data_IF_454127083461
#
_entry.id   IF_454127083461
#
_cell.length_a   1.000
_cell.length_b   1.000
_cell.length_c   1.000
_cell.angle_alpha   90.00
_cell.angle_beta   90.00
_cell.angle_gamma   90.00
#
_symmetry.space_group_name_H-M   'P 1'
#
loop_
_entity.id
_entity.type
_entity.pdbx_description
1 polymer ?
#
# COMPACT_ATOMS: atom_id res chain seq x y z
N UNK A 1 19.45 -2.73 -10.01
CA UNK A 1 20.69 -3.73 -9.39
C UNK A 1 19.97 -5.37 -10.33
N UNK A 2 20.75 -6.45 -10.70
CA UNK A 2 20.42 -7.64 -11.24
C UNK A 2 19.67 -8.44 -9.64
N UNK A 3 18.93 -9.37 -9.27
CA UNK A 3 18.77 -9.84 -8.70
C UNK A 3 19.44 -10.87 -7.81
N UNK A 4 19.74 -11.21 -6.79
CA UNK A 4 20.43 -12.10 -6.16
C UNK A 4 19.23 -13.56 -5.87
N UNK A 5 19.98 -14.50 -6.24
CA UNK A 5 18.92 -15.56 -5.64
C UNK A 5 19.46 -16.25 -4.68
N UNK A 6 18.37 -16.39 -3.31
CA UNK A 6 18.79 -16.15 -2.45
C UNK A 6 18.33 -18.12 -1.99
N UNK A 7 19.26 -18.40 -1.06
CA UNK A 7 19.22 -19.87 -1.00
C UNK A 7 17.70 -20.88 -0.86
N UNK A 8 17.37 -21.96 -1.37
CA UNK A 8 15.89 -22.32 -1.21
C UNK A 8 16.27 -23.79 -0.68
N UNK A 9 15.37 -24.25 0.43
CA UNK A 9 15.47 -25.32 0.46
C UNK A 9 15.17 -26.73 -0.89
N UNK A 10 15.76 -27.52 -0.74
CA UNK A 10 15.75 -28.60 -1.59
C UNK A 10 14.43 -28.91 -2.27
N UNK A 11 14.29 -29.13 -3.32
CA UNK A 11 13.08 -28.96 -4.24
C UNK A 11 12.03 -27.83 -4.24
N UNK A 12 12.03 -26.58 -3.67
CA UNK A 12 11.62 -25.38 -3.69
C UNK A 12 12.09 -24.55 -4.79
N UNK A 13 11.29 -23.77 -5.40
CA UNK A 13 11.13 -23.00 -6.48
C UNK A 13 12.77 -21.50 -6.54
N UNK A 14 13.00 -21.07 -6.80
CA UNK A 14 14.20 -20.28 -6.58
C UNK A 14 13.71 -18.49 -6.23
N UNK A 15 14.32 -17.85 -5.38
CA UNK A 15 13.91 -17.08 -4.81
C UNK A 15 14.71 -15.91 -5.24
N UNK A 16 14.47 -14.80 -5.81
CA UNK A 16 14.69 -14.04 -6.69
C UNK A 16 14.96 -12.26 -5.55
N UNK A 17 15.94 -12.42 -5.20
CA UNK A 17 15.37 -10.77 -4.13
C UNK A 17 16.32 -9.61 -4.95
N UNK A 18 15.70 -8.58 -5.52
CA UNK A 18 16.37 -6.95 -5.41
C UNK A 18 16.95 -6.13 -4.85
N UNK A 19 16.22 -6.98 -3.14
CA UNK A 19 16.93 -5.98 -1.95
C UNK A 19 18.18 -6.49 -1.81
N UNK A 20 19.48 -5.43 -1.50
CA UNK A 20 20.78 -5.70 -1.02
C UNK A 20 20.74 -6.42 0.54
N UNK A 21 19.49 -5.99 1.37
CA UNK A 21 19.56 -7.00 2.56
C UNK A 21 17.91 -7.30 2.72
N UNK A 22 18.20 -8.73 3.20
CA UNK A 22 16.50 -9.50 3.00
C UNK A 22 17.03 -9.44 5.23
N UNK A 23 15.94 -9.89 5.87
CA UNK A 23 15.71 -10.26 7.21
C UNK A 23 15.21 -11.33 7.29
N UNK A 24 16.37 -11.97 8.01
CA UNK A 24 16.51 -13.30 8.46
C UNK A 24 15.10 -13.83 8.58
N UNK A 25 13.80 -13.12 9.34
CA UNK A 25 12.64 -13.74 9.59
C UNK A 25 12.19 -13.60 7.40
N UNK A 26 11.82 -12.64 6.77
CA UNK A 26 11.64 -13.02 5.63
C UNK A 26 12.15 -13.69 4.71
N UNK A 27 13.46 -13.95 5.19
CA UNK A 27 14.12 -14.91 4.03
C UNK A 27 13.51 -16.36 4.49
N UNK A 28 12.81 -17.11 5.88
CA UNK A 28 12.22 -17.80 6.00
C UNK A 28 10.85 -18.15 5.70
N UNK A 29 10.10 -16.71 5.72
CA UNK A 29 9.16 -16.86 4.65
C UNK A 29 8.77 -17.37 3.58
N UNK A 30 9.62 -16.04 2.99
CA UNK A 30 9.56 -16.66 1.26
C UNK A 30 10.08 -17.80 0.86
N UNK A 31 11.26 -18.76 1.75
CA UNK A 31 11.68 -20.25 1.36
C UNK A 31 10.96 -21.17 1.68
N UNK A 32 9.48 -20.78 2.76
CA UNK A 32 8.46 -21.27 3.14
C UNK A 32 7.27 -21.15 1.74
N UNK A 33 7.31 -19.91 1.69
CA UNK A 33 6.16 -19.80 0.22
C UNK A 33 6.99 -20.27 -1.28
N UNK A 34 8.46 -20.49 -1.85
CA UNK A 34 8.57 -21.19 -2.59
C UNK A 34 8.74 -22.54 -2.36
N UNK A 35 8.26 -23.31 -1.25
CA UNK A 35 8.39 -24.50 -1.23
C UNK A 35 6.41 -25.34 -1.16
N UNK A 36 5.78 -24.11 -1.66
CA UNK A 36 4.31 -24.42 -1.62
C UNK A 36 4.16 -24.91 -3.32
N UNK A 37 3.31 -26.05 -3.53
CA UNK A 37 2.88 -26.78 -4.58
C UNK A 37 2.19 -25.83 -5.81
N UNK A 38 1.28 -25.09 -5.09
CA UNK A 38 1.09 -23.76 -6.14
C UNK A 38 1.79 -22.61 -6.80
N UNK A 39 2.73 -22.38 -6.27
CA UNK A 39 3.65 -21.54 -6.43
C UNK A 39 4.67 -22.12 -8.12
N UNK A 40 4.67 -21.09 -8.87
CA UNK A 40 5.21 -21.42 -10.26
C UNK A 40 5.98 -20.26 -10.70
N UNK A 41 7.14 -20.47 -11.38
CA UNK A 41 8.37 -20.10 -11.57
C UNK A 41 9.32 -19.78 -10.51
N UNK A 42 8.79 -18.80 -9.99
CA UNK A 42 10.05 -18.56 -8.67
C UNK A 42 8.97 -17.68 -7.64
N UNK A 43 9.68 -17.55 -7.02
CA UNK A 43 9.39 -16.35 -5.99
C UNK A 43 10.20 -15.03 -6.02
N UNK A 44 9.64 -13.45 -5.98
CA UNK A 44 10.06 -12.54 -6.51
C UNK A 44 10.26 -11.47 -4.98
N UNK A 45 11.32 -10.98 -4.57
CA UNK A 45 11.30 -9.85 -3.48
C UNK A 45 11.94 -8.60 -3.65
N UNK A 46 10.77 -7.98 -3.46
CA UNK A 46 10.94 -6.20 -3.94
C UNK A 46 12.65 -5.84 -3.13
N UNK A 47 12.96 -4.71 -2.95
CA UNK A 47 13.95 -4.00 -2.39
C UNK A 47 13.19 -3.84 -1.03
N UNK A 48 12.36 -3.57 -0.76
CA UNK A 48 11.20 -2.92 0.54
C UNK A 48 11.05 -4.29 1.08
N UNK A 49 11.21 -5.67 1.41
CA UNK A 49 10.83 -6.52 1.73
C UNK A 49 11.37 -7.18 3.38
N UNK A 50 10.16 -7.47 3.85
CA UNK A 50 10.51 -6.99 5.52
C UNK A 50 9.31 -8.01 5.96
N UNK A 51 9.53 -8.58 7.36
CA UNK A 51 8.78 -9.57 8.27
C UNK A 51 7.56 -9.23 8.14
N UNK A 52 6.08 -10.02 8.22
CA UNK A 52 5.05 -9.60 8.17
C UNK A 52 4.56 -11.01 8.80
N UNK A 53 2.98 -10.90 9.15
CA UNK A 53 2.13 -11.71 9.12
C UNK A 53 2.25 -12.42 7.93
N UNK A 54 1.93 -14.43 8.03
CA UNK A 54 1.90 -15.08 6.46
C UNK A 54 3.40 -15.41 5.95
N UNK A 55 3.21 -14.00 4.69
CA UNK A 55 3.96 -14.10 4.06
C UNK A 55 4.80 -12.74 4.16
N UNK A 56 5.83 -12.45 3.75
CA UNK A 56 6.39 -11.30 4.01
C UNK A 56 5.99 -9.87 2.89
N UNK A 57 6.07 -8.88 3.55
CA UNK A 57 5.57 -7.52 2.66
C UNK A 57 6.77 -7.62 1.77
N UNK A 58 6.44 -6.58 0.31
CA UNK A 58 7.36 -7.16 -1.01
C UNK A 58 7.44 -8.30 -1.77
N UNK A 59 6.69 -8.80 -1.12
CA UNK A 59 6.80 -10.40 -2.06
C UNK A 59 5.50 -10.53 -3.12
N UNK A 60 6.53 -10.97 -4.40
CA UNK A 60 5.74 -10.91 -5.48
C UNK A 60 5.99 -12.37 -5.59
N UNK A 61 4.56 -13.69 -6.22
CA UNK A 61 4.55 -14.82 -6.64
C UNK A 61 3.31 -15.15 -7.46
N UNK A 62 3.54 -16.02 -8.23
CA UNK A 62 1.74 -16.20 -9.38
C UNK A 62 1.99 -17.92 -9.20
N UNK A 63 0.86 -17.91 -9.46
CA UNK A 63 0.13 -19.08 -9.51
C UNK A 63 -0.62 -19.48 -10.88
N UNK A 64 -1.25 -20.35 -11.00
CA UNK A 64 -1.85 -21.01 -12.26
C UNK A 64 -3.70 -20.70 -11.99
N UNK A 65 -3.72 -21.29 -10.88
CA UNK A 65 -5.87 -21.94 -10.60
C UNK A 65 -5.69 -22.10 -9.05
N UNK A 66 -4.40 -20.90 -8.70
CA UNK A 66 -4.69 -20.73 -6.97
C UNK A 66 -4.81 -19.44 -6.05
N UNK A 67 -5.91 -18.71 -5.86
CA UNK A 67 -5.50 -17.95 -5.05
C UNK A 67 -5.36 -18.27 -2.88
N UNK A 68 -4.06 -17.82 -2.87
CA UNK A 68 -3.86 -17.23 -1.60
C UNK A 68 -3.93 -16.53 -0.85
N UNK A 69 -5.25 -16.48 0.38
CA UNK A 69 -5.97 -15.09 1.04
C UNK A 69 -4.98 -14.36 1.89
N UNK A 70 -3.71 -15.52 2.48
CA UNK A 70 -2.75 -15.44 3.26
C UNK A 70 -1.66 -14.82 2.94
N UNK A 71 -1.46 -14.65 1.82
CA UNK A 71 -0.28 -14.12 1.09
C UNK A 71 -0.13 -12.42 0.92
N UNK A 72 -1.67 -11.93 1.27
CA UNK A 72 -2.30 -10.83 0.62
C UNK A 72 -2.21 -9.68 2.16
N UNK A 73 -2.08 -9.99 3.11
CA UNK A 73 -2.32 -9.40 3.79
C UNK A 73 -4.00 -8.99 3.92
N UNK A 74 -4.27 -7.77 5.27
CA UNK A 74 -5.37 -7.78 5.78
C UNK A 74 -6.05 -6.23 5.37
N UNK A 75 -5.37 -5.44 4.47
CA UNK A 75 -5.49 -4.22 4.48
C UNK A 75 -5.65 -4.37 2.41
N UNK A 76 -6.59 -5.58 2.01
CA UNK A 76 -6.26 -5.22 0.39
C UNK A 76 -6.90 -4.08 -0.16
N UNK A 77 -6.47 -4.12 -1.42
CA UNK A 77 -6.54 -2.91 -2.35
C UNK A 77 -5.99 -1.51 -1.66
N UNK A 78 -4.89 -1.51 -0.56
CA UNK A 78 -4.30 -0.54 -0.06
C UNK A 78 -3.48 -0.05 -1.04
N UNK A 79 -2.97 1.67 -1.20
CA UNK A 79 -2.55 1.60 -2.58
C UNK A 79 -2.49 3.45 -2.45
N UNK A 80 -1.51 3.92 -3.16
CA UNK A 80 -1.31 5.57 -3.26
C UNK A 80 -1.56 6.31 -4.36
N UNK A 81 -2.68 7.30 -4.19
CA UNK A 81 -2.54 8.46 -5.32
C UNK A 81 -1.83 9.33 -5.01
N UNK A 82 -1.15 10.54 -6.09
CA UNK A 82 -0.88 11.62 -6.57
C UNK A 82 -1.67 12.54 -6.82
N UNK A 83 -1.66 13.68 -6.86
CA UNK A 83 -2.44 14.82 -7.37
C UNK A 83 -1.26 16.15 -7.38
N UNK A 84 -1.20 16.50 -8.54
CA UNK A 84 -0.23 17.66 -8.96
C UNK A 84 -1.49 18.93 -9.00
N UNK A 85 -0.99 20.45 -8.14
CA UNK A 85 -1.28 21.48 -8.29
C UNK A 85 -0.46 22.40 -9.06
N UNK A 86 -0.71 23.13 -10.06
CA UNK A 86 0.40 24.02 -10.84
C UNK A 86 0.11 25.35 -9.80
N UNK A 87 0.64 25.02 -8.83
CA UNK A 87 0.69 26.08 -7.60
C UNK A 87 2.11 25.82 -7.28
N UNK A 88 2.94 27.27 -6.93
CA UNK A 88 4.16 27.61 -5.89
C UNK A 88 3.82 26.96 -4.99
N UNK A 89 4.63 25.81 -4.56
CA UNK A 89 4.52 25.15 -3.08
C UNK A 89 5.33 25.97 -1.72
N UNK A 90 6.05 27.00 -2.70
CA UNK A 90 7.11 27.82 -2.01
C UNK A 90 6.15 29.45 -1.34
N UNK A 91 4.99 29.56 -1.86
CA UNK A 91 4.05 30.36 -1.43
C UNK A 91 3.23 30.39 -0.28
N UNK A 92 3.54 28.79 0.04
CA UNK A 92 2.90 28.57 1.56
C UNK A 92 3.86 28.79 2.77
N UNK A 93 3.86 29.40 3.49
CA UNK A 93 4.24 29.65 4.87
C UNK A 93 3.92 28.34 6.08
N UNK A 94 5.11 28.41 6.90
CA UNK A 94 4.29 27.40 8.37
C UNK A 94 2.92 27.70 8.37
N UNK A 95 2.41 28.68 8.72
CA UNK A 95 0.68 28.73 9.24
C UNK A 95 -0.03 28.37 8.09
N UNK A 96 -0.02 28.69 6.93
CA UNK A 96 -0.50 28.48 5.89
C UNK A 96 -0.56 26.67 5.79
N UNK A 97 0.21 26.06 5.96
CA UNK A 97 0.38 24.29 5.92
C UNK A 97 -0.21 24.32 7.12
N UNK A 98 -0.10 24.73 8.42
CA UNK A 98 -0.59 24.48 9.90
C UNK A 98 -2.08 24.43 9.54
N UNK A 99 -2.73 26.12 8.84
CA UNK A 99 -4.40 25.85 8.72
C UNK A 99 -4.67 24.88 7.64
N UNK A 100 -3.85 24.89 6.38
CA UNK A 100 -4.58 23.65 5.83
C UNK A 100 -4.44 22.08 6.56
N UNK A 101 -3.81 21.98 6.91
CA UNK A 101 -3.64 20.54 7.70
C UNK A 101 -4.76 20.50 9.09
N UNK A 102 -4.56 21.42 9.38
CA UNK A 102 -6.15 21.51 10.65
C UNK A 102 -7.22 21.75 9.74
N UNK A 103 -7.34 22.17 8.55
CA UNK A 103 -8.69 22.05 7.99
C UNK A 103 -9.30 20.78 7.36
N UNK A 104 -8.06 20.18 6.36
CA UNK A 104 -8.15 18.72 6.22
C UNK A 104 -8.12 17.40 7.60
N UNK A 105 -8.00 17.74 8.50
CA UNK A 105 -7.81 16.65 9.67
C UNK A 105 -9.89 16.85 10.28
N UNK A 106 -10.39 18.30 10.25
CA UNK A 106 -11.91 18.24 10.30
C UNK A 106 -12.87 17.52 9.06
N UNK A 107 -12.11 17.70 7.87
CA UNK A 107 -12.85 17.22 7.14
C UNK A 107 -12.59 15.83 6.68
N UNK A 108 -11.79 14.98 6.94
CA UNK A 108 -11.00 13.84 6.77
C UNK A 108 -11.15 13.21 8.44
N UNK A 109 -12.13 12.00 8.85
CA UNK A 109 -11.74 11.07 9.50
C UNK A 109 -10.36 10.30 9.46
N UNK A 110 -9.63 10.33 10.52
CA UNK A 110 -8.20 9.87 10.77
C UNK A 110 -8.33 8.52 12.01
N UNK A 111 -7.45 7.60 12.41
CA UNK A 111 -7.06 6.41 12.89
C UNK A 111 -8.71 5.87 12.85
N UNK A 112 -9.22 5.93 14.22
CA UNK A 112 -10.25 4.88 14.03
C UNK A 112 -11.73 5.55 13.97
N UNK A 113 -11.48 6.36 13.34
CA UNK A 113 -12.42 7.66 13.00
C UNK A 113 -13.16 7.60 12.37
N UNK A 114 -14.53 7.46 12.09
CA UNK A 114 -15.31 7.00 10.85
C UNK A 114 -16.61 7.90 10.84
N UNK A 115 -17.51 8.14 9.86
CA UNK A 115 -18.45 8.85 9.76
C UNK A 115 -19.86 8.68 10.33
N UNK A 116 -20.38 9.72 11.16
CA UNK A 116 -21.22 9.10 12.19
C UNK A 116 -22.89 9.07 10.76
N UNK A 117 -23.71 8.54 11.72
CA UNK A 117 -24.88 8.17 11.43
C UNK A 117 -24.93 6.95 10.31
N UNK A 118 -26.00 6.96 8.97
CA UNK A 118 -25.37 6.33 7.22
C UNK A 118 -24.55 6.49 6.78
N UNK A 119 -23.36 7.39 7.04
CA UNK A 119 -22.15 7.56 6.69
C UNK A 119 -22.27 8.25 4.98
N UNK A 120 -21.39 7.84 3.63
CA UNK A 120 -21.46 8.57 2.74
C UNK A 120 -22.41 7.29 1.90
N UNK A 121 -22.95 7.50 0.85
CA UNK A 121 -23.54 6.73 -0.41
C UNK A 121 -22.13 6.28 -1.06
N UNK A 122 -22.53 4.93 -1.14
CA UNK A 122 -21.39 4.23 -2.02
C UNK A 122 -21.41 4.02 -3.71
N UNK A 123 -20.57 4.44 -4.34
CA UNK A 123 -20.35 4.50 -6.09
C UNK A 123 -21.07 3.39 -6.53
N UNK A 124 -21.51 3.36 -7.51
CA UNK A 124 -22.21 2.42 -8.28
C UNK A 124 -21.41 1.09 -7.89
N UNK A 125 -21.57 -0.13 -8.59
CA UNK A 125 -21.00 -1.35 -8.21
C UNK A 125 -20.10 -2.11 -7.12
N UNK A 126 -20.23 -1.19 -6.12
CA UNK A 126 -19.58 -1.46 -4.56
C UNK A 126 -20.97 -2.01 -3.69
N UNK A 127 -22.30 -2.65 -4.37
CA UNK A 127 -23.23 -3.00 -3.48
C UNK A 127 -22.68 -4.52 -2.51
N UNK A 128 -23.02 -3.81 -1.47
CA UNK A 128 -22.70 -5.21 -0.38
C UNK A 128 -23.29 -6.57 -0.89
N UNK A 129 -24.64 -6.66 -1.26
CA UNK A 129 -25.28 -7.89 -2.31
C UNK A 129 -24.61 -8.52 -3.20
N UNK A 130 -23.25 -8.09 -3.56
CA UNK A 130 -22.32 -8.68 -4.57
C UNK A 130 -20.88 -9.94 -3.56
N UNK A 131 -21.26 -9.11 -2.43
CA UNK A 131 -19.98 -10.64 -1.70
C UNK A 131 -20.58 -11.78 -1.31
N UNK A 132 -19.69 -12.65 -1.38
CA UNK A 132 -20.06 -14.00 -1.22
C UNK A 132 -21.00 -14.62 -0.03
N UNK A 133 -21.16 -13.67 0.94
CA UNK A 133 -21.87 -14.33 2.14
C UNK A 133 -22.64 -13.40 2.51
N UNK A 134 -23.83 -14.13 3.81
CA UNK A 134 -24.62 -12.50 4.30
C UNK A 134 -23.95 -12.25 5.15
N UNK A 135 -22.94 -12.82 5.89
CA UNK A 135 -21.94 -11.98 7.11
C UNK A 135 -21.67 -11.20 6.64
N UNK A 136 -20.71 -11.02 5.80
CA UNK A 136 -19.84 -10.07 4.61
C UNK A 136 -20.55 -8.85 4.17
N UNK A 137 -22.11 -9.37 3.92
CA UNK A 137 -22.88 -8.35 3.31
C UNK A 137 -23.74 -7.77 4.30
N UNK A 138 -23.55 -7.69 5.48
CA UNK A 138 -24.09 -7.31 6.88
C UNK A 138 -23.41 -6.50 7.27
N UNK A 139 -21.95 -6.64 7.56
CA UNK A 139 -20.83 -6.42 7.49
C UNK A 139 -20.65 -4.99 6.80
N UNK A 140 -20.58 -4.90 5.49
CA UNK A 140 -20.25 -4.33 4.70
C UNK A 140 -21.45 -3.17 4.59
N UNK A 141 -22.62 -3.47 4.71
CA UNK A 141 -24.16 -2.40 4.90
C UNK A 141 -23.70 -1.67 5.76
N UNK A 142 -23.53 -1.74 6.76
CA UNK A 142 -23.08 -0.90 7.69
C UNK A 142 -21.91 -0.25 7.91
N UNK A 143 -20.82 -0.90 7.62
CA UNK A 143 -19.78 -0.13 7.78
C UNK A 143 -18.89 0.92 6.05
N UNK A 144 -19.31 -0.09 5.61
CA UNK A 144 -18.55 0.77 4.04
C UNK A 144 -19.11 2.11 3.65
N UNK A 145 -20.42 2.62 4.05
CA UNK A 145 -20.89 4.21 3.97
C UNK A 145 -20.08 4.70 4.86
N UNK A 146 -19.96 3.76 6.48
CA UNK A 146 -19.11 5.13 7.20
C UNK A 146 -17.71 5.02 7.22
N UNK A 147 -17.17 4.12 6.59
CA UNK A 147 -15.30 4.16 5.76
C UNK A 147 -14.97 4.66 5.01
N UNK A 148 -15.99 4.85 3.90
CA UNK A 148 -15.59 5.59 2.66
C UNK A 148 -15.38 7.35 3.06
N UNK A 149 -14.12 7.66 2.43
CA UNK A 149 -13.38 8.87 2.80
C UNK A 149 -12.30 9.03 3.73
N UNK A 150 -12.68 8.07 4.69
CA UNK A 150 -12.00 7.80 5.90
C UNK A 150 -10.56 7.99 5.61
N UNK A 151 -8.95 8.11 6.28
CA UNK A 151 -7.70 8.00 5.92
C UNK A 151 -7.47 6.38 6.59
N UNK A 152 -7.77 6.06 8.49
CA UNK A 152 -7.10 4.95 8.99
C UNK A 152 -6.26 5.74 9.25
N UNK A 153 -5.40 4.80 9.99
CA UNK A 153 -4.46 4.46 11.00
C UNK A 153 -3.17 3.83 10.74
N UNK A 154 -1.88 4.00 11.08
CA UNK A 154 -0.73 2.97 10.95
C UNK A 154 -0.01 4.02 10.12
N UNK A 155 0.34 3.69 8.78
CA UNK A 155 1.22 4.12 7.53
C UNK A 155 0.33 4.75 6.80
N UNK A 156 -1.03 5.01 7.25
CA UNK A 156 -1.97 5.79 6.55
C UNK A 156 -1.37 7.59 6.25
N UNK A 157 -1.58 8.59 5.42
CA UNK A 157 -1.54 9.71 5.13
C UNK A 157 -1.79 10.26 4.34
N UNK A 158 -2.42 11.27 4.72
CA UNK A 158 -2.40 12.79 3.43
C UNK A 158 -0.96 13.65 3.88
N UNK A 159 0.02 13.53 2.58
CA UNK A 159 0.46 14.22 2.73
C UNK A 159 0.81 15.81 1.32
N UNK A 160 1.30 16.35 1.86
CA UNK A 160 1.35 18.10 0.72
C UNK A 160 3.31 17.56 0.91
N UNK A 161 3.70 17.62 -0.74
CA UNK A 161 4.24 17.35 -1.22
C UNK A 161 5.04 18.55 -1.94
N UNK A 162 6.26 19.36 -2.32
CA UNK A 162 6.67 19.88 -3.21
C UNK A 162 8.32 18.99 -4.17
N UNK A 163 7.54 19.08 -5.71
CA UNK A 163 8.39 19.26 -6.53
C UNK A 163 9.42 19.48 -6.71
N UNK A 164 10.89 18.86 -7.46
CA UNK A 164 11.40 19.59 -7.80
C UNK A 164 11.45 21.38 -8.85
N UNK A 165 10.65 21.34 -9.69
CA UNK A 165 9.98 22.47 -10.36
C UNK A 165 9.29 23.91 -9.43
N UNK A 166 9.25 22.76 -8.08
CA UNK A 166 8.45 23.56 -7.37
C UNK A 166 6.84 24.02 -6.90
N UNK A 167 6.35 23.17 -7.74
CA UNK A 167 4.65 22.56 -7.73
C UNK A 167 4.38 21.82 -6.54
N UNK A 168 2.99 22.22 -5.75
CA UNK A 168 2.65 21.28 -5.02
C UNK A 168 1.96 20.16 -5.59
N UNK A 169 2.18 19.31 -4.65
CA UNK A 169 1.37 17.99 -5.10
C UNK A 169 0.46 17.31 -3.35
N UNK A 170 -0.54 16.46 -3.48
CA UNK A 170 -1.09 16.14 -3.07
C UNK A 170 -0.97 14.39 -2.81
N UNK A 171 -0.19 13.93 -1.86
CA UNK A 171 -0.40 12.43 -2.08
C UNK A 171 -1.35 11.66 -1.07
N UNK A 172 -2.08 10.50 -1.03
CA UNK A 172 -2.91 10.19 -0.15
C UNK A 172 -2.59 8.59 0.14
N UNK A 173 -2.25 7.91 0.81
CA UNK A 173 -2.05 6.54 1.18
C UNK A 173 -3.19 5.93 2.30
N UNK A 174 -4.38 5.14 1.84
CA UNK A 174 -5.28 4.60 2.21
C UNK A 174 -5.52 3.10 1.95
N UNK A 175 -6.79 2.61 2.12
CA UNK A 175 -6.84 1.44 1.85
C UNK A 175 -8.31 0.75 2.13
N UNK A 176 -8.79 -0.49 1.93
CA UNK A 176 -9.66 -1.02 1.71
C UNK A 176 -10.67 -0.80 3.50
N UNK A 177 -10.04 -0.28 4.46
CA UNK A 177 -10.21 -0.36 5.82
C UNK A 177 -10.26 -1.51 6.75
N UNK A 178 -11.12 -1.84 7.75
CA UNK A 178 -11.55 -2.75 8.10
C UNK A 178 -12.38 -3.73 7.36
N UNK A 179 -13.09 -3.46 6.29
CA UNK A 179 -13.71 -4.29 5.17
C UNK A 179 -12.59 -4.92 4.52
N UNK A 180 -11.54 -5.05 4.32
CA UNK A 180 -10.48 -5.62 3.36
C UNK A 180 -10.01 -6.91 4.53
N UNK A 181 -9.96 -6.20 5.72
CA UNK A 181 -9.46 -7.09 7.21
C UNK A 181 -10.36 -8.23 7.09
N UNK A 182 -12.08 -8.02 7.16
CA UNK A 182 -13.07 -9.04 7.35
C UNK A 182 -12.93 -9.81 6.17
N UNK A 183 -12.72 -9.72 5.39
CA UNK A 183 -12.79 -10.38 3.66
C UNK A 183 -11.56 -11.15 3.78
N UNK A 184 -10.14 -10.68 4.11
CA UNK A 184 -8.88 -11.52 4.19
C UNK A 184 -9.25 -12.96 5.54
N UNK A 185 -9.34 -12.38 6.18
CA UNK A 185 -10.31 -13.09 7.62
C UNK A 185 -11.53 -14.28 7.03
N UNK A 186 -12.20 -13.76 6.75
CA UNK A 186 -13.01 -15.32 6.11
C UNK A 186 -12.77 -15.80 4.98
N UNK A 187 -11.72 -15.53 4.16
CA UNK A 187 -11.24 -16.72 2.84
C UNK A 187 -10.23 -17.19 3.50
N UNK A 188 -9.00 -17.06 4.53
CA UNK A 188 -8.06 -17.12 4.89
C UNK A 188 -8.95 -18.49 6.00
N UNK A 189 -9.67 -18.03 6.55
CA UNK A 189 -10.31 -19.44 7.42
C UNK A 189 -11.11 -20.54 6.57
N UNK A 190 -11.79 -20.08 5.54
CA UNK A 190 -12.18 -20.94 4.55
C UNK A 190 -10.79 -22.11 3.95
N UNK A 191 -9.77 -21.57 3.43
CA UNK A 191 -9.02 -21.90 2.93
C UNK A 191 -8.11 -22.78 4.06
N UNK A 192 -8.26 -22.76 5.67
CA UNK A 192 -8.02 -23.42 6.75
C UNK A 192 -8.48 -24.56 6.70
N UNK A 193 -9.39 -24.58 6.81
CA UNK A 193 -10.70 -25.64 7.00
C UNK A 193 -10.48 -26.38 5.36
N UNK A 194 -10.74 -25.98 4.34
CA UNK A 194 -10.98 -27.28 3.27
C UNK A 194 -9.65 -27.41 2.28
N UNK A 195 -7.90 -26.22 2.99
CA UNK A 195 -6.82 -26.64 2.31
C UNK A 195 -5.73 -27.45 2.94
N UNK A 196 -4.37 -27.68 2.65
CA UNK A 196 -3.44 -28.99 3.57
C UNK A 196 -2.30 -27.99 3.28
N UNK A 197 -1.54 -27.10 5.11
CA UNK A 197 -0.50 -27.04 4.99
C UNK A 197 -0.75 -25.65 5.85
N UNK A 198 0.49 -25.08 6.12
CA UNK A 198 0.40 -23.34 6.79
C UNK A 198 -0.01 -22.29 5.92
N UNK A 199 0.33 -22.06 4.93
CA UNK A 199 -0.08 -20.97 3.97
C UNK A 199 -1.49 -22.18 2.72
N UNK A 200 -2.70 -22.02 3.00
CA UNK A 200 -3.43 -23.06 2.27
C UNK A 200 -4.35 -21.69 1.34
N UNK A 201 -3.88 -22.67 0.04
CA UNK A 201 -4.85 -21.63 -1.10
C UNK A 201 -5.95 -22.67 -1.58
N UNK A 202 -6.64 -21.74 -2.16
CA UNK A 202 -8.06 -21.87 -2.56
C UNK A 202 -8.05 -22.03 -4.10
N UNK A 203 -8.90 -23.13 -5.24
CA UNK A 203 -8.64 -23.23 -6.26
C UNK A 203 -9.57 -22.78 -6.98
N UNK A 204 -9.18 -21.59 -8.07
CA UNK A 204 -9.87 -20.88 -8.66
C UNK A 204 -11.19 -21.23 -9.22
N UNK A 205 -11.11 -22.88 -10.09
CA UNK A 205 -12.45 -23.37 -10.36
C UNK A 205 -13.27 -23.94 -9.77
N UNK A 206 -13.27 -23.43 -8.13
CA UNK A 206 -14.05 -24.39 -7.28
C UNK A 206 -14.63 -22.64 -6.65
N UNK A 207 -16.25 -22.65 -6.04
CA UNK A 207 -17.04 -21.83 -5.93
C UNK A 207 -16.19 -21.09 -4.73
N UNK A 208 -15.57 -21.84 -3.66
CA UNK A 208 -14.76 -21.18 -3.03
C UNK A 208 -13.47 -20.58 -3.40
N UNK A 209 -13.10 -20.87 -4.21
CA UNK A 209 -11.73 -19.96 -4.53
C UNK A 209 -12.42 -18.75 -5.73
N UNK A 210 -13.15 -18.70 -6.59
CA UNK A 210 -14.11 -17.59 -7.17
C UNK A 210 -14.76 -17.20 -6.47
N UNK A 211 -15.51 -17.16 -5.04
CA UNK A 211 -15.72 -16.20 -3.84
C UNK A 211 -14.56 -15.59 -3.58
N UNK A 212 -13.49 -16.17 -3.12
CA UNK A 212 -12.57 -15.44 -2.72
C UNK A 212 -12.14 -14.43 -3.55
N UNK A 213 -11.66 -14.79 -4.78
CA UNK A 213 -10.70 -13.76 -6.21
C UNK A 213 -12.24 -12.47 -5.82
N UNK A 214 -14.00 -12.46 -6.17
CA UNK A 214 -14.79 -11.65 -6.14
C UNK A 214 -14.99 -10.97 -4.84
N UNK A 215 -14.82 -10.96 -3.76
CA UNK A 215 -14.62 -10.47 -2.95
C UNK A 215 -13.56 -10.09 -2.38
N UNK A 216 -12.11 -10.20 -2.88
CA UNK A 216 -10.97 -9.33 -2.77
C UNK A 216 -11.33 -8.44 -3.86
N UNK A 217 -11.15 -8.53 -4.99
CA UNK A 217 -11.75 -7.57 -5.98
C UNK A 217 -12.55 -6.25 -5.82
N UNK A 218 -13.54 -6.51 -4.77
CA UNK A 218 -14.83 -6.30 -4.22
C UNK A 218 -14.15 -5.12 -3.56
N UNK A 219 -12.86 -5.69 -2.07
CA UNK A 219 -12.29 -4.95 -1.28
C UNK A 219 -11.29 -3.78 -2.13
N UNK A 220 -10.54 -4.34 -3.22
CA UNK A 220 -9.46 -3.59 -4.23
C UNK A 220 -10.38 -2.73 -4.89
N UNK A 221 -11.16 -2.51 -5.53
CA UNK A 221 -12.47 -1.20 -5.95
C UNK A 221 -12.92 -0.65 -4.58
N UNK A 222 -13.23 -0.95 -3.53
CA UNK A 222 -13.89 -0.11 -2.45
C UNK A 222 -12.23 0.74 -2.18
N UNK A 223 -11.25 0.13 -1.66
CA UNK A 223 -9.83 0.54 -1.67
C UNK A 223 -9.38 1.93 -2.52
N UNK A 224 -9.65 1.35 -3.82
CA UNK A 224 -9.76 2.87 -4.75
C UNK A 224 -10.89 4.07 -4.42
N UNK A 225 -11.99 3.28 -4.09
CA UNK A 225 -13.70 4.39 -4.14
C UNK A 225 -12.84 5.53 -2.54
N UNK A 226 -12.25 4.70 -1.83
CA UNK A 226 -11.70 5.28 -0.34
C UNK A 226 -11.37 6.83 -0.69
N UNK A 227 -10.06 6.25 -1.79
CA UNK A 227 -8.81 7.06 -1.96
C UNK A 227 -9.83 8.34 -2.62
N UNK A 228 -10.03 8.18 -3.91
CA UNK A 228 -10.56 8.83 -4.94
C UNK A 228 -11.64 9.91 -4.20
N UNK A 229 -12.40 9.40 -3.08
CA UNK A 229 -13.27 10.15 -2.38
C UNK A 229 -12.61 11.10 -1.49
N UNK A 230 -11.42 10.42 -0.46
CA UNK A 230 -10.41 10.92 0.27
C UNK A 230 -10.19 12.29 -0.77
N UNK A 231 -9.47 12.57 -2.16
CA UNK A 231 -8.71 13.09 -2.73
C UNK A 231 -9.53 14.19 -2.87
N UNK A 232 -10.81 14.13 -3.53
CA UNK A 232 -12.22 14.65 -3.50
C UNK A 232 -12.24 15.98 -2.50
N UNK A 233 -12.40 15.26 -0.93
CA UNK A 233 -12.47 16.07 -0.36
C UNK A 233 -11.22 16.73 0.21
N UNK A 234 -9.73 16.23 -0.04
CA UNK A 234 -8.92 17.39 0.03
C UNK A 234 -8.78 18.12 -0.87
N UNK A 235 -8.97 17.85 -1.97
CA UNK A 235 -8.86 18.49 -3.13
C UNK A 235 -10.24 20.04 -3.15
N UNK A 236 -10.88 19.65 -2.46
CA UNK A 236 -12.13 20.78 -2.27
C UNK A 236 -11.11 21.42 -1.07
N UNK A 237 -10.72 21.29 -0.03
CA UNK A 237 -9.78 22.28 0.69
C UNK A 237 -8.83 23.50 -0.10
N UNK A 238 -8.14 22.20 -0.39
CA UNK A 238 -7.02 22.86 -1.66
C UNK A 238 -7.31 23.63 -2.53
N UNK A 239 -8.30 23.37 -3.16
CA UNK A 239 -9.14 24.30 -4.60
C UNK A 239 -9.22 26.31 -4.01
N UNK A 240 -9.91 25.62 -2.76
CA UNK A 240 -10.61 26.71 -1.72
C UNK A 240 -9.93 27.23 -1.40
N UNK A 241 -8.23 27.29 -1.04
CA UNK A 241 -7.14 27.81 -0.24
C UNK A 241 -6.31 28.61 -1.42
N UNK A 242 -6.01 27.38 -2.06
CA UNK A 242 -5.20 27.65 -3.59
C UNK A 242 -5.64 28.62 -4.95
N UNK A 243 -7.07 28.76 -5.28
CA UNK A 243 -7.78 28.97 -6.62
C UNK A 243 -7.33 28.07 -7.60
N UNK A 244 -6.52 26.99 -7.85
CA UNK A 244 -6.83 26.06 -8.38
C UNK A 244 -7.07 24.47 -8.45
N UNK A 245 -6.65 23.94 -9.63
CA UNK A 245 -7.24 22.74 -10.10
C UNK A 245 -6.69 21.61 -9.50
N UNK A 246 -6.66 20.81 -9.50
CA UNK A 246 -5.21 19.42 -9.84
C UNK A 246 -5.45 19.03 -11.19
N UNK A 247 -4.17 18.47 -11.63
CA UNK A 247 -3.77 17.56 -12.79
C UNK A 247 -4.64 15.99 -12.66
N UNK A 248 -5.04 15.62 -13.40
CA UNK A 248 -5.50 14.42 -13.08
C UNK A 248 -4.17 13.35 -12.72
N UNK A 249 -4.46 13.06 -11.46
CA UNK A 249 -3.79 11.98 -10.59
C UNK A 249 -3.24 10.42 -10.85
N UNK A 250 -2.21 10.10 -10.20
CA UNK A 250 -1.92 8.69 -10.42
C UNK A 250 -2.76 7.49 -8.83
N UNK A 251 -3.23 6.62 -9.52
CA UNK A 251 -3.70 6.18 -8.37
C UNK A 251 -2.97 4.30 -8.75
N UNK A 252 -2.08 3.89 -7.48
CA UNK A 252 -1.65 2.88 -7.72
C UNK A 252 -2.11 1.73 -5.98
N UNK A 253 -2.60 0.60 -6.54
CA UNK A 253 -2.10 -0.09 -5.28
C UNK A 253 -1.21 -1.68 -5.17
N UNK A 254 -0.82 -2.09 -3.74
CA UNK A 254 0.56 -2.93 -3.71
C UNK A 254 -0.11 -4.03 -3.27
N UNK A 255 -1.66 -4.37 -2.41
CA UNK A 255 -1.81 -5.75 -1.55
C UNK A 255 -3.33 -6.04 -2.51
N UNK A 256 -2.60 -6.84 -3.39
CA UNK A 256 -3.96 -7.27 -4.37
C UNK A 256 -3.23 -9.17 -4.75
N UNK A 257 -4.67 -9.71 -5.84
CA UNK A 257 -3.91 -10.61 -6.84
C UNK A 257 -4.62 -9.96 -8.42
N UNK A 258 -3.80 -10.58 -9.74
CA UNK A 258 -4.77 -9.99 -10.35
C UNK A 258 -4.13 -11.28 -11.78
N UNK A 259 -5.22 -11.67 -12.46
CA UNK A 259 -4.74 -12.24 -13.74
C UNK A 259 -3.77 -11.31 -14.52
N UNK A 260 -3.05 -12.17 -15.09
CA UNK A 260 -1.87 -11.40 -15.84
C UNK A 260 -1.03 -12.41 -17.04
N UNK A 261 -0.82 -12.18 -17.84
CA UNK A 261 -0.01 -12.76 -18.94
C UNK A 261 1.47 -12.72 -18.76
N UNK A 262 2.18 -13.29 -18.17
CA UNK A 262 3.65 -13.16 -18.35
C UNK A 262 4.19 -14.98 -18.63
N UNK A 263 5.01 -14.81 -19.14
CA UNK A 263 6.10 -16.09 -19.93
C UNK A 263 4.91 -16.67 -20.46
N UNK A 264 4.08 -16.28 -21.81
CA UNK A 264 3.48 -16.74 -22.24
C UNK A 264 1.85 -17.39 -21.41
N UNK A 265 2.30 -16.99 -20.47
CA UNK A 265 0.73 -18.21 -19.28
C UNK A 265 -0.13 -17.28 -18.86
N UNK A 266 -1.46 -17.10 -18.88
CA UNK A 266 -2.33 -16.42 -17.83
C UNK A 266 -1.95 -16.74 -16.43
N UNK A 267 -1.73 -16.12 -15.75
CA UNK A 267 -1.60 -16.37 -14.00
C UNK A 267 -2.48 -15.80 -13.07
N UNK A 268 -1.83 -15.99 -12.08
CA UNK A 268 -2.36 -14.91 -10.97
C UNK A 268 -1.36 -14.52 -10.05
N UNK A 269 -1.22 -13.23 -10.39
CA UNK A 269 -0.03 -12.73 -9.91
C UNK A 269 -0.64 -12.00 -8.42
N UNK A 270 -0.20 -12.30 -7.41
CA UNK A 270 -0.47 -12.24 -5.94
C UNK A 270 1.08 -11.05 -5.57
N UNK A 271 0.38 -10.22 -5.42
CA UNK A 271 1.37 -9.20 -4.47
C UNK A 271 0.92 -8.56 -3.19
N UNK A 272 2.04 -8.51 -1.97
CA UNK A 272 1.78 -8.03 -0.65
C UNK A 272 2.78 -7.27 -0.70
N UNK A 273 2.58 -5.86 -0.65
CA UNK A 273 3.39 -4.48 -0.36
C UNK A 273 4.47 -4.82 -1.60
N UNK A 274 3.70 -4.52 -2.95
CA UNK A 274 4.29 -4.63 -4.44
C UNK A 274 3.17 -4.03 -5.17
N UNK A 275 3.76 -3.31 -5.92
CA UNK A 275 3.22 -2.36 -7.00
C UNK A 275 3.46 -3.47 -8.20
N UNK A 276 2.02 -3.36 -9.12
CA UNK A 276 2.32 -4.09 -10.58
C UNK A 276 2.49 -2.40 -11.46
N UNK A 277 3.44 -2.59 -12.66
CA UNK A 277 3.32 -1.80 -13.44
C UNK A 277 3.79 -1.92 -14.58
N UNK A 278 3.31 -1.82 -16.09
CA UNK A 278 3.39 -2.02 -16.93
C UNK A 278 4.70 -0.78 -17.57
N UNK A 279 5.50 -1.56 -18.57
CA UNK A 279 6.04 -0.89 -19.20
C UNK A 279 5.80 0.54 -19.35
N UNK A 280 6.42 1.76 -19.45
CA UNK A 280 6.08 3.46 -19.23
C UNK A 280 4.75 3.80 -18.45
N UNK A 281 4.26 2.93 -17.83
CA UNK A 281 3.34 3.02 -16.62
C UNK A 281 3.60 3.77 -15.31
N UNK A 282 3.10 4.99 -15.07
CA UNK A 282 3.74 5.79 -14.05
C UNK A 282 3.03 5.13 -12.73
N UNK A 283 3.78 5.18 -11.86
CA UNK A 283 3.58 4.54 -10.57
C UNK A 283 3.90 5.75 -9.53
N UNK A 284 3.99 5.15 -7.93
CA UNK A 284 4.52 5.97 -7.02
C UNK A 284 4.74 5.13 -5.97
N UNK A 285 6.16 5.75 -5.83
CA UNK A 285 6.57 4.55 -4.11
C UNK A 285 7.27 5.36 -3.17
N UNK A 286 6.18 6.12 -2.29
CA UNK A 286 6.42 6.59 -0.92
C UNK A 286 7.60 6.25 -0.12
N UNK A 287 8.22 7.30 0.54
CA UNK A 287 9.16 7.15 1.31
C UNK A 287 8.75 7.19 2.55
N UNK A 288 8.90 8.04 4.05
CA UNK A 288 8.30 7.59 5.07
C UNK A 288 8.14 9.28 5.28
N UNK A 289 7.62 9.83 6.74
CA UNK A 289 7.01 11.06 7.09
C UNK A 289 8.24 12.28 6.46
N UNK A 290 9.47 12.07 6.93
CA UNK A 290 10.02 13.08 6.35
C UNK A 290 10.92 12.77 5.41
N UNK A 291 11.23 12.24 4.28
CA UNK A 291 12.00 11.78 3.46
C UNK A 291 10.70 11.30 2.14
N UNK A 292 11.90 12.01 1.24
CA UNK A 292 11.37 11.89 -0.04
C UNK A 292 10.52 10.54 -0.50
N UNK A 293 9.49 11.32 -1.36
CA UNK A 293 8.47 10.04 -2.25
C UNK A 293 8.72 10.25 -3.85
N UNK A 294 8.72 8.88 -4.93
CA UNK A 294 8.93 9.05 -6.23
C UNK A 294 7.95 9.13 -7.07
N UNK A 295 7.87 9.37 -8.08
CA UNK A 295 6.73 9.33 -9.18
C UNK A 295 8.37 8.19 -10.03
N UNK A 296 7.25 7.39 -10.81
CA UNK A 296 8.58 6.42 -11.04
C UNK A 296 7.74 5.93 -12.55
N UNK A 297 8.80 5.16 -13.29
CA UNK A 297 7.79 4.67 -15.07
C UNK A 297 8.50 3.33 -14.85
N UNK A 298 7.44 1.90 -14.43
CA UNK A 298 7.49 0.83 -14.58
C UNK A 298 8.53 0.23 -15.82
N UNK A 299 9.40 -0.51 -15.87
CA UNK A 299 10.47 -1.12 -17.01
C UNK A 299 9.70 -2.48 -17.41
N UNK A 300 8.59 -3.00 -17.03
CA UNK A 300 8.29 -4.06 -16.73
C UNK A 300 8.71 -5.34 -17.21
N UNK A 301 9.87 -5.09 -15.91
CA UNK A 301 10.51 -6.58 -15.92
C UNK A 301 9.86 -8.12 -15.45
N UNK A 302 10.58 -8.76 -16.70
CA UNK A 302 9.22 -10.06 -16.36
C UNK A 302 9.74 -11.43 -15.45
N UNK A 303 10.84 -10.84 -14.67
CA UNK A 303 11.54 -11.85 -13.34
C UNK A 303 11.31 -11.44 -12.18
N UNK A 304 10.53 -10.05 -12.09
CA UNK A 304 9.48 -9.26 -10.98
C UNK A 304 7.92 -9.66 -11.63
N UNK A 305 7.41 -10.17 -12.30
CA UNK A 305 6.50 -10.38 -12.54
C UNK A 305 5.51 -8.82 -12.91
N UNK A 306 6.44 -7.90 -13.81
CA UNK A 306 6.12 -6.14 -13.59
C UNK A 306 5.84 -5.48 -12.49
N UNK A 307 6.78 -5.83 -11.41
CA UNK A 307 6.43 -5.52 -10.10
C UNK A 307 7.17 -4.61 -9.72
N UNK A 308 7.62 -3.89 -8.59
CA UNK A 308 8.41 -2.78 -8.03
C UNK A 308 7.71 -2.31 -6.53
N UNK A 309 9.22 -2.11 -5.91
CA UNK A 309 8.66 -1.57 -4.24
C UNK A 309 6.79 -0.71 -3.81
N UNK A 310 6.61 -0.94 -3.06
CA UNK A 310 5.37 -0.35 -2.59
C UNK A 310 5.79 0.93 -1.78
N UNK A 311 6.92 0.81 -1.27
CA UNK A 311 7.31 2.31 -0.78
C UNK A 311 8.90 1.90 0.13
N UNK A 312 9.64 2.33 1.46
CA UNK A 312 10.95 2.51 1.34
C UNK A 312 10.94 1.02 2.45
N UNK A 313 10.03 0.59 2.82
CA UNK A 313 9.96 -0.62 3.88
C UNK A 313 10.74 -0.58 5.46
N UNK A 314 10.10 -1.32 5.84
CA UNK A 314 10.55 -0.90 7.68
C UNK A 314 11.17 -1.91 7.60
N UNK A 315 12.50 -1.13 8.51
CA UNK A 315 14.01 -1.88 9.17
C UNK A 315 13.39 -2.03 10.89
N UNK A 316 12.02 -1.70 11.28
CA UNK A 316 11.81 -2.02 12.70
C UNK A 316 10.35 -1.92 12.75
N UNK A 317 10.08 -2.95 13.39
CA UNK A 317 8.77 -3.26 13.48
C UNK A 317 8.33 -2.26 14.79
N UNK A 318 6.46 -1.67 14.58
CA UNK A 318 6.10 -1.01 15.19
C UNK A 318 6.33 -1.01 17.22
N UNK A 319 6.63 -1.93 17.11
CA UNK A 319 6.82 -2.11 18.83
C UNK A 319 8.89 -1.62 19.23
N UNK A 320 8.99 -2.36 18.43
CA UNK A 320 11.31 -1.50 18.03
C UNK A 320 11.33 -0.17 17.78
N UNK A 321 10.28 0.67 16.97
CA UNK A 321 9.98 2.05 16.86
C UNK A 321 9.60 2.73 18.05
N UNK A 322 8.38 2.40 18.75
CA UNK A 322 8.04 2.82 19.98
C UNK A 322 9.50 2.77 21.19
N UNK A 323 9.61 1.56 21.11
CA UNK A 323 10.94 1.23 22.18
C UNK A 323 12.50 2.29 21.94
N UNK A 324 12.48 2.38 21.08
CA UNK A 324 14.01 3.04 20.39
C UNK A 324 14.01 4.44 20.31
N UNK A 325 12.83 4.93 18.96
CA UNK A 325 12.78 6.03 19.01
C UNK A 325 11.93 7.24 20.05
N UNK A 326 12.83 8.71 20.38
CA UNK A 326 11.55 9.56 21.17
C UNK A 326 11.23 10.30 20.38
N UNK A 327 10.36 10.87 21.05
CA UNK A 327 9.79 12.05 20.42
C UNK A 327 10.48 13.22 19.65
N UNK A 328 11.38 13.76 20.63
CA UNK A 328 11.92 14.66 19.97
C UNK A 328 12.94 14.11 19.35
N UNK A 329 13.39 13.25 18.76
CA UNK A 329 14.26 12.47 17.25
C UNK A 329 13.76 12.59 16.57
N UNK A 330 11.73 12.24 16.39
CA UNK A 330 11.26 12.46 15.26
C UNK A 330 10.82 13.47 15.12
N UNK A 331 10.54 14.93 15.82
CA UNK A 331 10.67 16.43 15.76
C UNK A 331 11.93 16.74 15.40
N UNK A 332 12.94 16.35 15.69
CA UNK A 332 14.33 16.85 14.79
C UNK A 332 14.38 16.20 13.71
N UNK A 333 13.54 15.13 13.29
CA UNK A 333 13.83 14.71 11.56
C UNK A 333 12.89 15.59 10.72
N UNK A 334 11.59 15.75 11.31
CA UNK A 334 10.79 16.27 10.85
C UNK A 334 10.08 18.23 11.04
N UNK A 335 11.96 18.89 11.13
CA UNK A 335 11.67 19.94 11.39
C UNK A 335 11.76 20.90 10.37
N UNK A 336 11.65 20.39 9.18
CA UNK A 336 10.73 21.28 7.93
C UNK A 336 9.71 20.47 7.79
N UNK A 337 9.18 19.17 7.80
CA UNK A 337 7.76 18.83 7.61
C UNK A 337 7.00 19.51 8.60
N UNK A 338 5.26 19.98 8.11
CA UNK A 338 4.42 20.43 9.03
C UNK A 338 3.70 19.21 9.43
N UNK A 339 3.98 18.67 10.66
CA UNK A 339 2.75 17.84 11.13
C UNK A 339 2.08 17.85 12.86
N UNK A 340 0.98 17.03 12.96
CA UNK A 340 0.51 17.88 14.43
C UNK A 340 1.49 17.00 16.00
N UNK A 341 2.14 18.19 16.36
CA UNK A 341 2.77 17.54 17.15
C UNK A 341 2.23 16.86 18.25
N UNK A 342 1.27 17.57 18.67
CA UNK A 342 0.60 16.62 19.52
C UNK A 342 0.48 15.27 19.75
N UNK A 343 0.08 14.73 18.81
CA UNK A 343 0.54 13.62 17.93
C UNK A 343 1.51 13.21 18.30
N UNK A 344 3.18 13.70 18.33
CA UNK A 344 4.27 12.93 18.09
C UNK A 344 4.92 11.78 19.08
N UNK A 345 4.22 11.23 20.25
CA UNK A 345 4.63 10.41 20.87
C UNK A 345 4.00 8.89 20.43
N UNK A 346 2.53 9.45 19.45
CA UNK A 346 2.29 8.03 19.01
C UNK A 346 2.39 7.90 17.86
N UNK A 347 3.67 9.01 17.06
CA UNK A 347 3.61 8.77 15.43
C UNK A 347 5.29 8.48 15.42
N UNK A 348 6.23 7.88 16.79
CA UNK A 348 7.20 7.81 16.70
C UNK A 348 7.62 6.57 15.68
N UNK A 349 6.35 5.25 15.52
CA UNK A 349 6.51 4.55 14.75
C UNK A 349 6.13 4.74 13.72
N UNK A 350 6.10 5.72 12.92
CA UNK A 350 6.18 6.21 11.64
C UNK A 350 7.39 7.35 11.29
N UNK A 351 8.56 7.11 12.51
CA UNK A 351 9.67 8.03 12.40
C UNK A 351 10.36 7.51 10.77
N UNK A 352 11.57 8.79 10.18
CA UNK A 352 11.88 7.93 9.52
C UNK A 352 13.10 7.22 9.70
N UNK A 353 13.68 6.74 11.11
CA UNK A 353 14.42 6.10 11.36
C UNK A 353 14.03 4.03 11.66
N UNK A 354 12.54 4.35 11.15
CA UNK A 354 12.07 2.93 11.28
C UNK A 354 11.75 2.34 9.74
N UNK A 355 12.18 3.35 8.64
CA UNK A 355 12.19 2.79 7.27
C UNK A 355 13.26 2.94 6.98
N UNK A 356 14.04 2.10 5.38
CA UNK A 356 15.22 2.01 4.67
C UNK A 356 14.99 3.39 4.59
N UNK A 357 15.98 3.59 4.05
CA UNK A 357 16.60 4.72 3.01
C UNK A 357 15.92 4.45 1.37
N UNK A 358 15.09 5.32 1.28
CA UNK A 358 14.03 5.85 -0.16
C UNK A 358 15.04 5.67 -1.31
N UNK A 359 16.17 6.27 -1.45
CA UNK A 359 17.10 6.41 -2.52
C UNK A 359 18.11 5.26 -2.90
N UNK A 360 18.23 4.13 -1.22
CA UNK A 360 19.20 2.75 -1.81
C UNK A 360 17.56 1.89 -2.22
N UNK A 361 16.43 2.26 -1.71
CA UNK A 361 15.30 1.46 -2.35
C UNK A 361 15.42 1.40 -3.70
N UNK A 362 15.69 2.45 -4.27
CA UNK A 362 15.14 2.85 -5.48
C UNK A 362 17.04 2.56 -7.09
N UNK A 363 17.50 2.45 -5.63
CA UNK A 363 19.48 2.14 -6.52
C UNK A 363 19.28 0.66 -6.53
N UNK A 364 18.31 -0.18 -5.95
CA UNK A 364 18.21 -1.45 -5.84
C UNK A 364 16.97 -2.45 -6.97
N UNK A 365 16.32 -1.10 -7.01
CA UNK A 365 15.01 -1.74 -7.99
C UNK A 365 15.28 -1.12 -9.20
N UNK A 366 16.53 -0.51 -9.83
CA UNK A 366 17.18 0.32 -11.08
C UNK A 366 16.76 -0.57 -12.47
N UNK A 367 16.68 -1.66 -12.46
CA UNK A 367 16.41 -3.21 -13.08
C UNK A 367 15.03 -2.70 -13.50
N UNK A 368 13.61 -2.11 -12.42
CA UNK A 368 12.41 -2.77 -11.92
C UNK A 368 11.70 -1.18 -12.71
N UNK A 369 12.30 -0.17 -12.26
CA UNK A 369 11.45 1.12 -12.35
C UNK A 369 12.68 2.34 -13.39
N UNK A 370 11.87 3.17 -13.82
CA UNK A 370 12.61 4.81 -13.78
C UNK A 370 12.24 5.76 -12.97
N UNK A 371 12.98 6.39 -11.61
CA UNK A 371 12.88 7.29 -11.19
C UNK A 371 12.63 8.65 -12.17
N UNK A 372 11.18 9.32 -12.08
CA UNK A 372 11.03 10.47 -13.24
C UNK A 372 10.64 11.80 -12.25
N UNK A 373 10.36 11.93 -11.07
CA UNK A 373 10.11 12.89 -10.03
C UNK A 373 10.37 12.78 -8.95
N UNK A 374 11.47 13.41 -8.09
CA UNK A 374 11.35 13.31 -6.72
C UNK A 374 10.02 14.46 -5.82
N UNK A 375 9.57 14.08 -4.54
CA UNK A 375 8.57 14.70 -4.15
C UNK A 375 9.26 15.14 -2.73
N UNK A 376 8.81 16.20 -2.28
CA UNK A 376 9.64 16.45 -1.14
C UNK A 376 8.70 17.24 0.06
N UNK A 377 8.45 16.07 1.17
CA UNK A 377 7.23 15.82 2.11
C UNK A 377 7.57 17.63 2.64
N UNK A 378 5.99 18.48 2.25
CA UNK A 378 6.00 19.88 3.41
C UNK A 378 4.58 19.71 4.44
N UNK A 379 4.61 18.65 4.52
CA UNK A 379 3.05 19.04 5.37
C UNK A 379 2.18 17.59 5.42
N UNK A 380 1.84 17.15 6.84
CA UNK A 380 1.53 15.62 6.66
C UNK A 380 0.74 15.07 7.66
N UNK A 381 -0.38 14.76 7.84
CA UNK A 381 -1.52 14.28 8.22
C UNK A 381 -1.50 13.16 8.12
N UNK A 382 -1.06 12.62 9.67
CA UNK A 382 -1.02 10.79 9.51
C UNK A 382 -2.56 10.19 10.42
N UNK A 383 -2.90 9.02 9.89
CA UNK A 383 -3.42 8.08 10.20
C UNK A 383 -3.64 8.23 11.78
#
# INVERSE_FOLDING_TARGET
MMPRVLESPPGALPILAWAREVPPGAVKQLQHLASQPYVVEHVAAMPDVHVSQGVAVGTVFATERTVVPGALGGDLGCGVSAHRFAFPAASLGRADLEGLLATLARRVPVGDAVHRGAGLPLPPGLQAASLSTHRLQRDCERLAPRHLATLGGGNHFLELDRDAGGDLWLLIHSGSRGLGGAIAAHHLRVATERGEGSLPGLRTDTPEGAACLADIEWACRFARANREALAARAVEVLVEALGCEPEPGVDVHHNHVAEETHLGRVLLVHRKGAVGLAPGQTGIIPGSMGTASYLVEGRGAPRAFGSCSHGAGRVLTRGEARARIRPEALEHALRRVVFDHGRARALVEEAPAAYRDIAEVLEDEAELVTPVLRLTPIAVLKG
#
